data_IF_006044866782
#
_entry.id   IF_006044866782
#
_cell.length_a   1.000
_cell.length_b   1.000
_cell.length_c   1.000
_cell.angle_alpha   90.00
_cell.angle_beta   90.00
_cell.angle_gamma   90.00
#
_symmetry.space_group_name_H-M   'P 1'
#
loop_
_entity.id
_entity.type
_entity.pdbx_description
1 polymer ?
#
# COMPACT_ATOMS: atom_id res chain seq x y z
N UNK A 1 -13.06 7.21 -11.37
CA UNK A 1 -13.12 5.83 -10.28
C UNK A 1 -11.98 6.61 -8.98
N UNK A 2 -12.10 6.93 -8.02
CA UNK A 2 -11.29 7.48 -7.11
C UNK A 2 -11.00 6.44 -5.94
N UNK A 3 -9.73 6.01 -5.81
CA UNK A 3 -9.00 5.25 -4.82
C UNK A 3 -8.58 6.45 -3.98
N UNK A 4 -8.67 5.73 -2.23
CA UNK A 4 -8.39 6.26 -0.98
C UNK A 4 -7.61 5.32 -0.59
N UNK A 5 -6.68 6.06 0.13
CA UNK A 5 -6.27 4.76 1.54
C UNK A 5 -6.71 5.57 2.62
N UNK A 6 -6.73 4.80 3.50
CA UNK A 6 -7.33 4.91 5.25
C UNK A 6 -6.26 4.00 6.07
N UNK A 7 -5.35 4.41 6.77
CA UNK A 7 -4.46 3.88 7.96
C UNK A 7 -4.92 3.92 8.90
N UNK A 8 -4.59 2.77 10.04
CA UNK A 8 -4.92 3.25 11.43
C UNK A 8 -4.12 4.57 12.34
N UNK A 9 -4.89 5.58 12.56
CA UNK A 9 -4.24 6.61 13.08
C UNK A 9 -3.46 7.79 11.99
N UNK A 10 -4.06 7.39 10.45
CA UNK A 10 -3.24 8.42 9.83
C UNK A 10 -4.76 9.39 8.95
N UNK A 11 -4.63 10.77 8.64
CA UNK A 11 -5.29 11.10 7.47
C UNK A 11 -5.48 10.56 6.05
N UNK A 12 -6.52 10.07 5.77
CA UNK A 12 -7.06 9.46 4.48
C UNK A 12 -6.34 9.84 3.65
N UNK A 13 -5.82 9.69 3.08
CA UNK A 13 -5.32 10.42 0.78
C UNK A 13 -5.57 9.35 -0.01
N UNK A 14 -6.25 10.50 -1.26
CA UNK A 14 -6.17 9.91 -2.51
C UNK A 14 -4.93 9.74 -3.11
N UNK A 15 -5.42 8.56 -3.18
CA UNK A 15 -4.27 7.61 -4.21
C UNK A 15 -4.29 7.96 -5.47
N UNK A 16 -3.29 8.39 -6.33
CA UNK A 16 -2.78 8.73 -7.91
C UNK A 16 -2.35 7.54 -8.46
N UNK A 17 -1.50 6.45 -8.05
CA UNK A 17 -0.86 5.02 -8.85
C UNK A 17 -1.15 3.90 -7.00
N UNK A 18 -1.03 3.09 -7.85
CA UNK A 18 -1.06 1.55 -6.66
C UNK A 18 -1.24 0.32 -7.57
N UNK A 19 0.26 -0.41 -6.98
CA UNK A 19 0.29 -1.96 -7.76
C UNK A 19 0.59 -2.63 -6.47
N UNK A 20 0.14 -3.43 -6.39
CA UNK A 20 0.17 -4.75 -5.78
C UNK A 20 0.37 -5.93 -6.76
N UNK A 21 1.79 -6.96 -6.27
CA UNK A 21 1.60 -8.25 -6.91
C UNK A 21 1.44 -9.42 -5.83
N UNK A 22 1.39 -10.21 -6.62
CA UNK A 22 2.11 -11.78 -5.81
C UNK A 22 2.44 -12.40 -6.78
N UNK A 23 3.45 -13.17 -6.35
CA UNK A 23 4.76 -14.25 -7.23
C UNK A 23 4.85 -15.72 -6.53
N UNK A 24 4.86 -16.40 -7.25
CA UNK A 24 5.12 -17.68 -6.95
C UNK A 24 6.60 -18.36 -7.61
N UNK A 25 7.54 -18.32 -7.38
CA UNK A 25 8.19 -19.33 -8.34
C UNK A 25 8.47 -20.37 -9.12
N UNK A 26 9.13 -20.52 -10.46
CA UNK A 26 8.68 -21.89 -10.83
C UNK A 26 10.01 -21.91 -11.65
N UNK A 27 9.76 -23.54 -11.02
CA UNK A 27 10.96 -24.42 -11.75
C UNK A 27 11.39 -24.08 -13.03
N UNK A 28 12.20 -24.64 -14.23
CA UNK A 28 12.45 -24.84 -15.45
C UNK A 28 11.62 -25.36 -16.30
N UNK A 29 10.67 -26.11 -15.67
CA UNK A 29 9.60 -27.22 -16.27
C UNK A 29 8.06 -26.28 -16.29
N UNK A 30 8.07 -25.06 -16.01
CA UNK A 30 6.76 -23.92 -15.52
C UNK A 30 5.93 -24.35 -14.46
N UNK A 31 6.60 -25.12 -13.47
CA UNK A 31 5.89 -25.99 -12.70
C UNK A 31 6.22 -24.96 -11.23
N UNK A 32 5.39 -24.52 -10.15
CA UNK A 32 5.28 -23.89 -9.03
C UNK A 32 6.79 -24.41 -7.74
N UNK A 33 7.47 -23.87 -7.83
CA UNK A 33 8.71 -24.06 -6.97
C UNK A 33 8.81 -23.58 -5.43
N UNK A 34 7.95 -22.57 -5.26
CA UNK A 34 7.99 -22.10 -4.12
C UNK A 34 6.71 -21.75 -3.15
N UNK A 35 6.23 -21.37 -2.25
CA UNK A 35 5.33 -20.47 -1.91
C UNK A 35 5.20 -19.07 -2.22
N UNK A 36 3.78 -18.91 -2.55
CA UNK A 36 3.51 -17.87 -2.95
C UNK A 36 3.68 -16.60 -1.52
N UNK A 37 4.68 -15.43 -2.50
CA UNK A 37 4.96 -14.32 -1.43
C UNK A 37 4.12 -13.25 -2.62
N UNK A 38 3.73 -11.93 -1.24
CA UNK A 38 3.18 -11.25 -1.37
C UNK A 38 3.12 -9.61 -0.81
N UNK A 39 2.24 -9.36 -0.19
CA UNK A 39 1.99 -8.54 0.69
C UNK A 39 2.83 -6.90 0.17
N UNK A 40 3.72 -7.25 -0.74
CA UNK A 40 4.10 -5.02 -0.85
C UNK A 40 2.53 -4.71 -1.83
N UNK A 41 2.82 -3.25 -1.33
CA UNK A 41 1.97 -2.10 -2.14
C UNK A 41 2.86 -1.14 -2.25
N UNK A 42 2.90 -0.78 -3.47
CA UNK A 42 3.89 0.41 -4.04
C UNK A 42 2.20 1.26 -3.77
N UNK A 43 2.57 2.54 -3.99
CA UNK A 43 1.55 3.60 -4.18
C UNK A 43 2.12 5.20 -4.30
N UNK A 44 1.22 6.07 -4.52
CA UNK A 44 1.82 7.43 -5.19
C UNK A 44 0.32 8.22 -4.23
N UNK A 45 0.84 8.79 -3.48
CA UNK A 45 -1.03 9.28 -2.58
C UNK A 45 -0.19 11.05 -2.59
N UNK A 46 -1.63 12.12 -3.23
CA UNK A 46 -1.43 13.36 -3.85
C UNK A 46 -0.69 14.46 -1.97
N UNK A 47 0.25 14.60 -2.00
CA UNK A 47 0.48 15.51 -0.80
C UNK A 47 -0.56 16.36 0.03
N UNK A 48 -0.55 16.48 1.29
CA UNK A 48 -1.52 17.35 1.83
C UNK A 48 -1.26 18.19 2.00
N UNK A 49 -1.49 20.08 2.22
CA UNK A 49 -0.75 21.41 2.01
C UNK A 49 -1.08 21.67 3.16
N UNK A 50 -1.10 21.05 4.22
CA UNK A 50 -1.17 20.82 6.04
C UNK A 50 -0.11 20.78 7.00
N UNK A 51 1.34 20.71 6.08
CA UNK A 51 2.38 19.79 6.74
C UNK A 51 2.23 18.96 7.12
N UNK A 52 1.29 18.08 6.97
CA UNK A 52 1.43 16.47 7.64
C UNK A 52 2.41 15.68 7.24
N UNK A 53 2.85 14.68 8.30
CA UNK A 53 4.26 13.84 8.11
C UNK A 53 3.94 12.64 8.67
N UNK A 54 2.91 11.85 8.25
CA UNK A 54 2.48 10.70 9.07
C UNK A 54 3.05 9.76 8.22
N UNK A 55 2.82 9.98 6.96
CA UNK A 55 4.18 8.79 6.60
C UNK A 55 5.72 8.65 6.20
N UNK A 56 6.12 9.83 6.56
CA UNK A 56 7.21 10.41 6.67
C UNK A 56 8.00 9.39 8.93
N UNK A 57 6.54 9.67 9.28
CA UNK A 57 6.85 9.25 10.71
C UNK A 57 6.92 7.95 11.22
N UNK A 58 5.65 7.39 10.01
CA UNK A 58 5.50 5.54 9.83
C UNK A 58 6.62 4.73 9.45
N UNK A 59 7.48 5.75 8.11
CA UNK A 59 8.88 5.16 7.93
C UNK A 59 10.14 5.32 9.23
N UNK A 60 10.18 5.91 9.78
CA UNK A 60 11.19 6.36 10.42
C UNK A 60 11.25 5.85 11.90
N UNK A 61 10.11 4.62 12.00
CA UNK A 61 9.69 3.57 13.36
C UNK A 61 9.72 2.53 12.56
N UNK A 62 10.99 1.94 12.73
CA UNK A 62 10.86 0.34 11.77
C UNK A 62 10.19 -0.25 12.75
N UNK A 63 9.62 -0.32 13.92
CA UNK A 63 8.84 -1.22 15.10
C UNK A 63 7.16 -1.37 14.75
N UNK A 64 6.82 -0.29 14.24
CA UNK A 64 5.31 0.04 14.34
C UNK A 64 5.35 -0.66 13.31
N UNK A 65 3.94 -1.31 13.53
CA UNK A 65 2.96 -2.18 12.11
C UNK A 65 1.62 -1.04 12.72
N UNK A 66 0.64 -1.07 10.93
CA UNK A 66 -0.42 -0.12 11.02
C UNK A 66 -1.12 -1.42 9.95
N UNK A 67 -2.48 -1.24 10.72
CA UNK A 67 -3.85 -1.28 9.28
C UNK A 67 -4.31 -0.75 8.64
N UNK A 68 -5.11 -0.81 7.78
CA UNK A 68 -5.81 0.10 6.61
C UNK A 68 -6.56 -0.87 5.64
N UNK A 69 -6.78 -0.14 4.96
CA UNK A 69 -7.82 0.03 3.74
C UNK A 69 -7.36 0.29 2.53
N UNK A 70 -7.57 0.19 1.22
CA UNK A 70 -7.48 1.26 0.34
C UNK A 70 -8.86 0.59 -0.45
N UNK A 71 -9.72 1.80 -0.62
CA UNK A 71 -10.72 1.84 -1.37
C UNK A 71 -10.81 2.42 -2.39
N UNK A 72 -11.72 1.13 -3.75
CA UNK A 72 -11.91 1.79 -4.95
C UNK A 72 -13.35 2.03 -4.84
N UNK A 73 -13.51 3.38 -5.30
CA UNK A 73 -14.62 4.16 -5.37
C UNK A 73 -15.21 4.21 -7.11
N UNK A 74 -16.26 4.00 -7.65
CA UNK A 74 -16.94 4.01 -8.92
C UNK A 74 -17.21 5.24 -8.88
N UNK A 75 -17.51 6.08 -10.33
CA UNK A 75 -17.48 7.47 -10.90
C UNK A 75 -18.64 7.85 -9.78
N UNK A 76 -19.76 7.55 -9.62
CA UNK A 76 -21.01 7.92 -8.74
C UNK A 76 -20.57 7.29 -6.90
N UNK A 77 -19.73 6.98 -6.70
CA UNK A 77 -19.30 7.32 -5.09
C UNK A 77 -19.45 6.19 -4.96
N UNK A 78 -19.90 4.83 -5.38
CA UNK A 78 -20.74 3.78 -4.84
C UNK A 78 -19.23 2.90 -4.65
N UNK A 79 -18.97 2.29 -3.28
CA UNK A 79 -17.92 1.86 -3.05
C UNK A 79 -17.57 0.25 -4.46
N UNK A 80 -16.66 0.08 -4.94
CA UNK A 80 -16.22 -0.84 -5.56
C UNK A 80 -15.47 -2.10 -5.30
N UNK A 81 -14.56 -2.07 -4.43
CA UNK A 81 -13.74 -3.27 -4.31
C UNK A 81 -12.70 -2.53 -2.98
N UNK A 82 -12.04 -3.44 -2.28
CA UNK A 82 -11.21 -3.07 -1.30
C UNK A 82 -10.28 -4.19 -1.14
N UNK A 83 -9.03 -3.62 -0.87
CA UNK A 83 -7.80 -4.00 -0.76
C UNK A 83 -7.49 -3.82 0.93
N UNK A 84 -7.81 -4.81 1.84
CA UNK A 84 -7.36 -4.40 3.22
C UNK A 84 -5.89 -4.90 3.20
N UNK A 85 -5.34 -4.31 4.12
CA UNK A 85 -3.80 -4.66 4.83
C UNK A 85 -3.47 -5.08 6.27
N UNK A 86 -3.04 -5.91 7.12
CA UNK A 86 -2.87 -6.60 8.28
C UNK A 86 -1.30 -6.76 8.50
N UNK A 87 -0.98 -6.10 10.16
CA UNK A 87 0.64 -5.84 10.17
C UNK A 87 1.25 -5.64 9.12
N UNK A 88 0.99 -4.61 9.02
CA UNK A 88 2.29 -3.90 7.57
C UNK A 88 3.36 -2.95 8.38
N UNK A 89 4.07 -2.95 7.80
CA UNK A 89 5.24 -1.46 7.98
C UNK A 89 5.38 -0.82 6.81
N UNK A 90 5.89 -0.09 6.94
CA UNK A 90 6.02 1.21 5.70
C UNK A 90 7.71 1.23 5.26
N UNK A 91 7.90 0.77 4.03
CA UNK A 91 9.61 0.15 3.99
C UNK A 91 10.22 0.73 3.35
N UNK A 92 9.85 1.96 2.79
CA UNK A 92 10.29 3.01 1.47
C UNK A 92 9.48 4.03 1.35
N UNK A 93 9.82 5.52 1.67
CA UNK A 93 9.56 6.31 1.69
C UNK A 93 9.95 7.59 0.81
N UNK A 94 9.30 8.38 -0.51
CA UNK A 94 9.81 9.50 -1.03
C UNK A 94 8.68 10.50 -1.16
N UNK A 95 9.86 11.94 -1.27
CA UNK A 95 9.10 12.40 -1.16
C UNK A 95 9.23 13.42 -2.73
N UNK A 96 8.35 13.71 -3.94
CA UNK A 96 8.67 14.36 -5.07
C UNK A 96 7.60 15.60 -5.32
N UNK A 97 8.37 16.62 -5.33
CA UNK A 97 7.91 18.28 -5.97
C UNK A 97 8.71 18.48 -7.11
N UNK A 98 7.40 18.70 -8.24
CA UNK A 98 7.94 19.37 -9.23
C UNK A 98 7.39 20.68 -9.39
N UNK A 99 8.43 21.93 -9.63
CA UNK A 99 7.31 23.02 -10.00
C UNK A 99 7.05 23.61 -10.97
N UNK A 100 6.85 22.41 -11.97
CA UNK A 100 7.14 23.00 -13.60
C UNK A 100 5.52 22.09 -13.85
N UNK A 101 5.53 20.89 -13.74
CA UNK A 101 4.07 19.85 -13.74
C UNK A 101 2.85 20.35 -12.61
N UNK A 102 1.79 20.80 -13.00
CA UNK A 102 0.65 20.44 -12.12
C UNK A 102 -0.22 19.65 -11.83
N UNK A 103 1.05 18.96 -10.90
CA UNK A 103 0.90 17.57 -9.67
C UNK A 103 1.49 17.78 -8.80
N UNK A 104 1.96 19.18 -8.27
CA UNK A 104 3.06 19.48 -7.44
C UNK A 104 3.59 18.63 -6.30
N UNK A 105 3.34 17.98 -5.77
CA UNK A 105 3.35 17.14 -4.80
C UNK A 105 3.14 16.06 -4.10
N UNK A 106 3.75 14.98 -4.38
CA UNK A 106 3.32 13.65 -4.24
C UNK A 106 3.99 12.77 -3.12
N UNK A 107 3.90 11.68 -2.29
CA UNK A 107 4.58 10.58 -1.71
C UNK A 107 4.26 9.45 -2.26
N UNK A 108 5.51 9.19 -2.52
CA UNK A 108 5.27 7.78 -2.96
C UNK A 108 6.03 6.52 -1.89
N UNK A 109 5.60 5.67 -1.77
CA UNK A 109 5.83 4.47 -0.64
C UNK A 109 5.56 3.55 -1.08
N UNK A 110 6.07 2.48 -0.61
CA UNK A 110 5.94 0.90 -0.17
C UNK A 110 5.28 0.22 1.43
N UNK A 111 4.56 -0.50 1.18
CA UNK A 111 3.93 -0.65 2.25
C UNK A 111 3.92 -2.28 1.75
N UNK A 112 4.84 -3.25 3.18
CA UNK A 112 4.84 -4.34 3.25
C UNK A 112 4.09 -4.79 4.41
N UNK A 113 2.88 -6.00 4.26
CA UNK A 113 1.64 -6.28 5.12
C UNK A 113 2.04 -7.95 5.09
N UNK A 114 1.94 -7.91 6.40
CA UNK A 114 1.72 -9.66 6.60
C UNK A 114 0.66 -10.58 6.06
N UNK A 115 -0.41 -9.69 5.96
CA UNK A 115 -1.65 -10.05 5.18
C UNK A 115 -2.57 -9.20 4.46
N UNK A 116 -2.75 -9.60 2.97
CA UNK A 116 -3.75 -8.58 2.39
C UNK A 116 -5.25 -9.46 2.36
N UNK A 117 -6.56 -8.97 2.20
CA UNK A 117 -7.39 -9.21 2.03
C UNK A 117 -8.10 -8.39 0.98
N UNK A 118 -9.03 -9.51 -0.05
CA UNK A 118 -9.64 -8.44 -1.14
C UNK A 118 -10.91 -9.33 -1.38
N UNK A 119 -12.56 -8.88 -0.82
CA UNK A 119 -13.35 -9.52 -0.50
C UNK A 119 -13.76 -10.76 0.08
N UNK A 120 -12.76 -10.69 0.91
CA UNK A 120 -12.66 -11.64 1.88
C UNK A 120 -11.77 -13.27 1.96
N UNK A 121 -11.25 -13.06 0.64
CA UNK A 121 -9.99 -13.58 -0.04
C UNK A 121 -8.83 -13.36 0.60
N UNK A 122 -8.15 -14.25 1.24
CA UNK A 122 -6.78 -13.24 1.81
C UNK A 122 -5.18 -14.32 1.31
N UNK A 123 -4.17 -13.76 1.40
CA UNK A 123 -3.09 -14.32 1.23
C UNK A 123 -2.34 -13.62 2.33
N UNK A 124 -1.42 -14.28 3.39
CA UNK A 124 -0.48 -14.22 4.81
C UNK A 124 1.12 -14.59 4.22
N UNK A 125 1.35 -14.25 4.63
CA UNK A 125 3.20 -14.27 4.54
C UNK A 125 3.18 -14.99 6.16
N UNK A 126 3.77 -16.08 6.09
CA UNK A 126 4.17 -16.98 6.65
C UNK A 126 5.91 -16.27 7.18
N UNK A 127 6.10 -14.81 8.04
CA UNK A 127 7.27 -14.42 8.59
C UNK A 127 7.58 -15.15 9.44
N UNK A 128 8.89 -16.03 9.76
CA UNK A 128 9.10 -17.13 10.45
C UNK A 128 9.76 -15.93 11.63
N UNK A 129 8.53 -15.93 12.85
CA UNK A 129 8.56 -15.32 14.27
C UNK A 129 10.89 -15.77 14.42
N UNK A 130 11.27 -14.42 14.08
CA UNK A 130 13.02 -14.25 14.60
C UNK A 130 13.03 -14.59 16.11
#
# INVERSE_FOLDING_TARGET
MAVHIEVDGLVAREVMNLSYSLHQEIDVEGRPSAVTRGGQIHLTVKSLNDGNTEFFEWVCDPYTTKNGTIKFEKRDGTPMKELKFEDAYLTEYEEVYDSIDAGSQVEEFTISAKKIDIGGIYHENSWADV
#
